data_IF_243147918595
#
_entry.id   IF_243147918595
#
_cell.length_a   1.000
_cell.length_b   1.000
_cell.length_c   1.000
_cell.angle_alpha   90.00
_cell.angle_beta   90.00
_cell.angle_gamma   90.00
#
_symmetry.space_group_name_H-M   'P 1'
#
loop_
_entity.id
_entity.type
_entity.pdbx_description
1 polymer ?
#
# COMPACT_ATOMS: atom_id res chain seq x y z
N UNK A 1 22.83 -5.65 -4.69
CA UNK A 1 21.65 -5.41 -4.69
C UNK A 1 20.80 -6.66 -4.82
N UNK A 2 20.18 -7.51 -5.57
CA UNK A 2 19.54 -8.20 -5.19
C UNK A 2 20.20 -9.39 -4.31
N UNK A 3 20.73 -9.55 -3.82
CA UNK A 3 21.69 -10.55 -2.85
C UNK A 3 21.41 -9.70 -1.51
N UNK A 4 20.44 -8.64 -1.28
CA UNK A 4 20.67 -7.87 -0.34
C UNK A 4 18.97 -8.34 0.30
N UNK A 5 18.87 -8.66 1.45
CA UNK A 5 18.08 -9.03 2.33
C UNK A 5 17.03 -7.42 2.68
N UNK A 6 17.35 -6.35 2.71
CA UNK A 6 16.76 -5.17 3.20
C UNK A 6 15.89 -4.82 1.72
N UNK A 7 16.58 -5.45 0.17
CA UNK A 7 16.06 -4.95 -1.36
C UNK A 7 14.85 -5.68 -0.86
N UNK A 8 14.76 -6.85 -0.79
CA UNK A 8 13.82 -7.99 -0.90
C UNK A 8 12.64 -7.48 -0.01
N UNK A 9 12.65 -6.97 1.37
CA UNK A 9 12.10 -6.86 2.53
C UNK A 9 11.12 -5.32 1.87
N UNK A 10 11.86 -4.62 1.25
CA UNK A 10 11.36 -3.35 0.50
C UNK A 10 10.39 -4.02 -0.49
N UNK A 11 10.76 -4.81 -0.97
CA UNK A 11 10.00 -5.08 -2.71
C UNK A 11 8.79 -5.71 -1.83
N UNK A 12 8.40 -6.58 -1.13
CA UNK A 12 7.41 -7.06 0.08
C UNK A 12 6.73 -5.93 -0.19
N UNK A 13 7.20 -4.93 1.18
CA UNK A 13 6.06 -4.19 1.59
C UNK A 13 5.72 -3.53 0.20
N UNK A 14 6.73 -2.82 -0.86
CA UNK A 14 5.82 -2.24 -2.07
C UNK A 14 4.78 -3.48 -2.60
N UNK A 15 5.08 -4.43 -2.88
CA UNK A 15 3.93 -5.19 -3.17
C UNK A 15 2.63 -5.30 -2.59
N UNK A 16 2.74 -5.93 -1.22
CA UNK A 16 1.42 -5.54 -0.38
C UNK A 16 0.99 -4.04 -0.51
N UNK A 17 1.52 -3.34 -0.63
CA UNK A 17 0.96 -2.05 -1.14
C UNK A 17 0.21 -1.87 -2.24
N UNK A 18 0.77 -1.82 -3.60
CA UNK A 18 0.27 -2.27 -4.86
C UNK A 18 -1.16 -2.99 -4.63
N UNK A 19 -0.80 -4.71 -4.15
CA UNK A 19 -2.19 -5.27 -4.02
C UNK A 19 -3.08 -4.89 -3.56
N UNK A 20 -2.85 -4.08 -2.28
CA UNK A 20 -3.99 -3.16 -1.60
C UNK A 20 -4.50 -1.91 -2.48
N UNK A 21 -4.14 -1.37 -3.23
CA UNK A 21 -4.46 0.04 -4.15
C UNK A 21 -5.06 -0.45 -5.05
N UNK A 22 -4.28 -1.72 -5.92
CA UNK A 22 -4.60 -2.10 -6.83
C UNK A 22 -6.82 -2.81 -6.78
N UNK A 23 -6.40 -3.32 -5.25
CA UNK A 23 -7.85 -4.30 -5.31
C UNK A 23 -8.29 -3.18 -5.20
N UNK A 24 -8.53 -1.92 -4.24
CA UNK A 24 -9.11 -0.82 -4.40
C UNK A 24 -9.82 -0.05 -5.59
N UNK A 25 -9.24 0.23 -6.44
CA UNK A 25 -9.09 0.56 -7.47
C UNK A 25 -10.42 0.08 -8.57
N UNK A 26 -10.09 -1.88 -8.64
CA UNK A 26 -10.39 -2.66 -9.31
C UNK A 26 -11.97 -3.20 -8.81
N UNK A 27 -11.68 -3.71 -7.59
CA UNK A 27 -13.13 -4.26 -7.24
C UNK A 27 -13.95 -3.36 -5.86
N UNK A 28 -13.45 -2.11 -5.39
CA UNK A 28 -14.36 -1.42 -4.71
C UNK A 28 -15.67 -0.99 -5.28
N UNK A 29 -15.14 -0.41 -6.59
CA UNK A 29 -16.47 -0.11 -7.44
C UNK A 29 -17.71 -1.13 -7.86
N UNK A 30 -17.22 -2.29 -8.02
CA UNK A 30 -17.31 -3.24 -8.79
C UNK A 30 -18.38 -4.07 -7.59
N UNK A 31 -17.64 -3.77 -6.31
CA UNK A 31 -18.43 -4.06 -4.96
C UNK A 31 -19.64 -3.70 -4.33
N UNK A 32 -19.37 -1.81 -4.40
CA UNK A 32 -20.60 -1.04 -4.40
C UNK A 32 -21.35 -1.05 -5.14
N UNK A 33 -21.10 -1.70 -6.46
CA UNK A 33 -22.17 -1.17 -7.31
C UNK A 33 -23.05 -2.85 -7.41
N UNK A 34 -22.39 -3.88 -7.67
CA UNK A 34 -22.94 -5.30 -7.52
C UNK A 34 -23.70 -6.02 -6.16
N UNK A 35 -23.27 -5.67 -5.01
CA UNK A 35 -23.01 -6.48 -3.84
C UNK A 35 -24.33 -5.06 -2.96
N UNK A 36 -23.66 -3.87 -3.35
CA UNK A 36 -24.09 -3.11 -2.05
C UNK A 36 -25.53 -2.31 -2.96
N UNK A 37 -25.36 -2.73 -4.01
CA UNK A 37 -26.34 -2.04 -4.73
C UNK A 37 -26.73 -0.55 -5.21
N UNK A 38 -25.10 0.59 -4.80
CA UNK A 38 -25.39 1.97 -4.52
C UNK A 38 -24.47 1.99 -6.19
N UNK A 39 -24.88 2.98 -7.50
CA UNK A 39 -24.31 3.07 -8.75
C UNK A 39 -23.05 4.19 -8.13
N UNK A 40 -22.15 3.52 -7.56
CA UNK A 40 -20.94 4.87 -7.67
C UNK A 40 -19.97 5.89 -8.56
N UNK A 41 -20.82 5.25 -9.82
CA UNK A 41 -20.40 5.87 -11.21
C UNK A 41 -20.83 7.00 -11.27
N UNK A 42 -22.27 6.79 -10.78
CA UNK A 42 -23.08 8.43 -11.45
C UNK A 42 -22.89 9.56 -10.39
N UNK A 43 -22.39 9.30 -9.28
CA UNK A 43 -21.01 10.30 -8.19
C UNK A 43 -20.02 9.99 -8.52
N UNK A 44 -19.47 10.51 -9.67
CA UNK A 44 -18.03 10.62 -10.19
C UNK A 44 -17.11 11.42 -8.95
N UNK A 45 -17.64 12.42 -8.38
CA UNK A 45 -16.75 12.42 -6.98
C UNK A 45 -16.42 11.46 -6.04
N UNK A 46 -17.27 10.88 -5.16
CA UNK A 46 -17.19 10.20 -4.75
C UNK A 46 -16.43 8.85 -5.24
N UNK A 47 -16.34 8.60 -6.12
CA UNK A 47 -15.22 7.28 -6.65
C UNK A 47 -13.50 8.21 -6.66
N UNK A 48 -13.46 9.84 -6.96
CA UNK A 48 -12.29 10.43 -7.00
C UNK A 48 -11.58 10.73 -5.14
N UNK A 49 -12.88 10.31 -4.50
CA UNK A 49 -12.41 10.80 -3.04
C UNK A 49 -11.17 9.87 -2.74
N UNK A 50 -11.29 8.51 -2.18
CA UNK A 50 -10.11 7.79 -1.74
C UNK A 50 -8.97 8.29 -2.04
N UNK A 51 -8.16 8.59 -3.75
CA UNK A 51 -7.49 8.95 -4.11
C UNK A 51 -7.23 10.37 -3.78
N UNK A 52 -8.14 11.14 -3.93
CA UNK A 52 -7.66 12.42 -3.23
C UNK A 52 -7.37 12.66 -2.19
N UNK A 53 -8.40 12.14 -0.97
CA UNK A 53 -7.61 11.76 0.51
C UNK A 53 -6.39 11.27 0.32
N UNK A 54 -6.24 9.90 -0.06
CA UNK A 54 -4.54 9.58 -0.12
C UNK A 54 -3.53 10.68 -0.28
N UNK A 55 -3.78 11.54 -1.21
CA UNK A 55 -2.97 12.14 -1.97
C UNK A 55 -2.79 13.56 -0.63
N UNK A 56 -4.02 13.67 -0.21
CA UNK A 56 -3.75 15.17 1.05
C UNK A 56 -3.51 14.54 1.78
N UNK A 57 -3.51 13.40 2.55
CA UNK A 57 -3.09 13.02 3.56
C UNK A 57 -1.95 12.12 3.64
N UNK A 58 -1.16 12.09 2.65
CA UNK A 58 0.43 11.90 2.02
C UNK A 58 1.19 13.04 2.05
N UNK A 59 0.29 13.99 2.03
CA UNK A 59 1.89 15.41 2.14
C UNK A 59 1.40 15.77 3.85
N UNK A 60 0.36 15.40 4.50
CA UNK A 60 0.09 15.52 5.60
C UNK A 60 1.11 14.68 6.77
N UNK A 61 1.14 13.47 6.12
CA UNK A 61 2.25 12.74 6.72
C UNK A 61 3.49 12.89 6.16
N UNK A 62 4.07 13.65 5.06
CA UNK A 62 5.48 13.89 4.33
C UNK A 62 5.79 15.24 5.33
N UNK A 63 4.74 16.12 5.77
CA UNK A 63 5.17 17.19 6.75
C UNK A 63 5.41 16.56 8.36
N UNK A 64 4.79 15.69 8.57
CA UNK A 64 5.06 15.08 9.89
C UNK A 64 6.11 14.46 10.15
N UNK A 65 6.21 13.28 8.90
CA UNK A 65 7.98 12.76 9.08
C UNK A 65 9.06 13.48 9.13
N UNK A 66 8.95 15.16 8.22
CA UNK A 66 9.84 15.58 8.40
C UNK A 66 10.23 16.35 9.48
N UNK A 67 9.23 17.04 10.29
CA UNK A 67 8.82 17.42 12.06
C UNK A 67 9.61 16.37 12.37
N UNK A 68 9.26 14.87 12.70
CA UNK A 68 9.71 13.68 13.55
C UNK A 68 11.48 13.86 13.32
N UNK A 69 12.13 14.08 11.97
CA UNK A 69 13.16 13.73 11.80
C UNK A 69 13.72 14.83 12.50
N UNK A 70 13.16 16.60 12.08
CA UNK A 70 14.07 17.43 12.95
C UNK A 70 13.81 17.49 14.04
N UNK A 71 13.44 16.33 14.87
CA UNK A 71 13.12 16.46 16.65
C UNK A 71 14.23 15.19 16.82
N UNK A 72 15.07 14.89 15.87
CA UNK A 72 16.01 14.08 15.82
C UNK A 72 15.94 12.61 16.60
N UNK A 73 14.45 11.83 15.83
CA UNK A 73 13.54 10.73 15.97
C UNK A 73 14.51 9.79 14.55
N UNK A 74 15.46 8.81 15.15
CA UNK A 74 15.87 7.66 14.35
C UNK A 74 14.85 7.36 12.95
N UNK A 75 15.35 7.34 12.01
CA UNK A 75 14.62 7.42 10.32
C UNK A 75 13.99 5.81 11.12
N UNK A 76 14.73 4.60 11.11
CA UNK A 76 14.05 3.47 11.55
C UNK A 76 13.23 3.25 12.52
N UNK A 77 12.98 4.16 13.42
CA UNK A 77 11.67 4.32 14.16
C UNK A 77 10.56 4.52 13.21
N UNK A 78 10.54 5.96 12.65
CA UNK A 78 9.71 6.75 11.90
C UNK A 78 9.62 5.88 10.62
N UNK A 79 9.98 5.00 10.59
CA UNK A 79 9.80 4.06 8.72
C UNK A 79 8.49 2.98 9.61
N UNK A 80 9.44 2.45 10.90
CA UNK A 80 8.13 1.52 10.90
C UNK A 80 7.48 1.45 12.00
N UNK A 81 7.87 2.69 12.38
CA UNK A 81 6.22 3.27 12.99
C UNK A 81 4.75 4.01 11.95
N UNK A 82 5.20 4.11 10.82
CA UNK A 82 4.35 4.78 9.88
C UNK A 82 4.08 3.50 8.74
N UNK A 83 4.77 2.37 8.55
CA UNK A 83 4.18 1.00 8.29
C UNK A 83 2.75 0.85 9.22
N UNK A 84 2.66 0.71 10.06
CA UNK A 84 1.12 0.69 11.14
C UNK A 84 0.22 1.39 10.81
N UNK A 85 0.30 2.94 9.66
CA UNK A 85 -0.53 3.73 9.18
C UNK A 85 -0.39 2.98 7.61
N UNK A 86 0.46 2.71 7.37
CA UNK A 86 0.27 2.42 5.80
C UNK A 86 -0.19 1.33 5.37
N UNK A 87 0.48 -0.09 6.31
CA UNK A 87 -0.40 -1.29 6.20
C UNK A 87 -1.28 -1.99 6.90
N UNK A 88 -0.93 -1.99 8.38
CA UNK A 88 -1.92 -2.61 9.49
C UNK A 88 -3.29 -2.51 9.44
N UNK A 89 -3.58 -0.83 9.87
CA UNK A 89 -4.65 -0.14 9.81
C UNK A 89 -5.30 -0.44 8.66
N UNK A 90 -4.63 0.00 7.53
CA UNK A 90 -5.37 0.18 6.13
C UNK A 90 -6.13 -1.77 6.06
N UNK A 91 -5.12 -2.72 6.05
CA UNK A 91 -5.56 -3.83 6.00
C UNK A 91 -6.57 -4.26 6.90
N UNK A 92 -6.53 -4.10 8.40
CA UNK A 92 -7.87 -4.37 9.29
C UNK A 92 -9.15 -3.68 8.66
N UNK A 93 -8.93 -2.78 8.11
CA UNK A 93 -10.06 -2.04 7.53
C UNK A 93 -10.70 -2.61 6.34
N UNK A 94 -9.78 -3.20 5.16
CA UNK A 94 -10.28 -3.81 4.49
C UNK A 94 -11.08 -5.49 4.61
N UNK A 95 -10.21 -6.09 5.79
CA UNK A 95 -11.16 -7.06 6.37
C UNK A 95 -12.22 -6.78 6.89
N UNK A 96 -12.36 -5.90 7.63
CA UNK A 96 -13.84 -5.18 7.85
C UNK A 96 -15.27 -4.94 6.76
N UNK A 97 -14.99 -4.44 5.79
CA UNK A 97 -15.71 -4.11 4.88
C UNK A 97 -16.63 -5.53 4.68
N UNK A 98 -16.59 -6.45 5.04
CA UNK A 98 -17.41 -7.40 4.18
C UNK A 98 -18.20 -7.82 5.43
N UNK A 99 -17.79 -7.68 6.71
CA UNK A 99 -18.66 -7.61 7.87
C UNK A 99 -19.77 -5.99 8.07
N UNK A 100 -19.67 -4.96 7.32
CA UNK A 100 -20.68 -4.05 7.49
C UNK A 100 -21.35 -4.67 6.18
N UNK A 101 -22.53 -5.40 6.83
CA UNK A 101 -23.45 -6.12 5.65
C UNK A 101 -24.49 -4.61 4.99
N UNK A 102 -24.82 -3.92 4.17
CA UNK A 102 -26.06 -3.40 3.47
C UNK A 102 -25.69 -2.33 3.52
N UNK A 103 -24.85 -1.22 4.44
CA UNK A 103 -24.85 0.30 4.32
C UNK A 103 -23.75 0.91 3.58
N UNK A 104 -24.04 1.20 2.30
CA UNK A 104 -22.87 1.97 1.34
C UNK A 104 -22.53 2.97 1.63
N UNK A 105 -22.75 3.82 2.41
CA UNK A 105 -22.19 4.83 3.02
C UNK A 105 -21.15 4.75 4.01
N UNK A 106 -21.29 3.55 5.42
CA UNK A 106 -19.99 3.18 5.88
C UNK A 106 -19.08 2.34 4.66
N UNK A 107 -19.49 1.24 3.85
CA UNK A 107 -18.56 0.88 2.85
C UNK A 107 -17.55 2.14 2.64
N UNK A 108 -17.88 2.99 1.72
CA UNK A 108 -17.35 4.14 1.00
C UNK A 108 -16.75 4.85 2.22
N UNK A 109 -17.27 5.16 2.77
CA UNK A 109 -16.24 5.87 4.15
C UNK A 109 -15.57 4.98 4.93
N UNK A 110 -15.25 3.68 5.21
CA UNK A 110 -13.99 2.86 5.05
C UNK A 110 -12.83 2.85 3.98
N UNK A 111 -13.48 2.64 2.71
CA UNK A 111 -12.89 3.13 1.84
C UNK A 111 -12.34 3.82 1.66
N UNK A 112 -12.23 4.94 1.46
CA UNK A 112 -12.24 6.56 1.43
C UNK A 112 -10.98 6.68 2.84
N UNK A 113 -11.09 6.12 4.22
CA UNK A 113 -10.22 6.11 5.24
C UNK A 113 -9.21 5.14 5.54
N UNK A 114 -9.37 3.93 4.65
CA UNK A 114 -8.69 3.16 4.42
C UNK A 114 -7.43 3.55 3.47
N UNK A 115 -7.62 4.62 2.39
CA UNK A 115 -6.83 4.80 1.53
C UNK A 115 -6.14 6.63 1.78
N UNK A 116 -7.09 7.17 2.90
CA UNK A 116 -6.02 8.59 3.58
C UNK A 116 -5.30 7.94 4.51
N UNK A 117 -4.98 6.99 5.34
CA UNK A 117 -4.31 6.07 6.54
C UNK A 117 -3.13 5.48 5.64
N UNK A 118 -3.54 4.90 4.62
CA UNK A 118 -2.62 4.28 3.53
C UNK A 118 -1.94 5.42 2.82
N UNK A 119 -2.18 7.07 3.07
CA UNK A 119 -1.39 8.29 2.77
C UNK A 119 0.18 8.48 3.24
N UNK A 120 0.21 7.44 4.19
CA UNK A 120 1.56 7.21 5.44
C UNK A 120 2.96 6.26 4.11
N UNK A 121 2.11 5.79 2.91
CA UNK A 121 2.83 4.91 2.20
C UNK A 121 4.28 5.76 1.40
N UNK A 122 3.77 7.27 1.18
CA UNK A 122 5.08 8.03 1.19
C UNK A 122 6.08 8.49 2.06
N UNK A 123 6.13 7.85 3.14
CA UNK A 123 7.11 7.87 4.37
C UNK A 123 7.99 6.49 4.69
N UNK A 124 7.26 5.36 3.51
CA UNK A 124 7.73 4.03 3.97
C UNK A 124 8.23 3.70 2.68
N UNK A 125 7.38 3.18 1.92
CA UNK A 125 7.51 2.71 0.50
C UNK A 125 8.14 3.72 -0.33
N UNK A 126 8.15 4.85 -0.82
CA UNK A 126 8.78 6.43 -1.44
C UNK A 126 10.00 6.42 -1.10
N UNK A 127 10.58 6.57 0.36
CA UNK A 127 11.37 7.18 0.91
C UNK A 127 12.02 5.99 1.62
N UNK A 128 12.11 4.57 1.60
CA UNK A 128 12.57 3.95 2.46
C UNK A 128 14.06 3.37 1.27
N UNK A 129 13.55 3.66 -0.60
CA UNK A 129 14.50 3.50 -1.14
C UNK A 129 15.54 4.67 -1.59
N UNK A 130 15.30 5.86 -0.65
CA UNK A 130 16.25 7.01 -0.80
C UNK A 130 16.92 6.63 0.48
N UNK A 131 16.84 6.03 1.24
CA UNK A 131 17.14 5.57 2.68
C UNK A 131 18.40 4.30 2.47
N UNK A 132 18.32 3.94 1.70
CA UNK A 132 18.63 2.67 1.37
C UNK A 132 19.82 2.71 0.05
N UNK A 133 20.03 3.69 0.07
CA UNK A 133 20.69 3.70 -1.58
C UNK A 133 20.35 4.95 -2.23
N UNK A 134 20.63 6.25 -1.96
CA UNK A 134 20.64 7.38 -2.86
C UNK A 134 20.74 7.57 -4.08
N UNK A 135 22.14 6.75 -4.16
CA UNK A 135 22.52 6.84 -6.21
C UNK A 135 21.90 5.98 -6.54
N UNK A 136 20.74 4.90 -6.38
CA UNK A 136 20.05 3.96 -7.20
C UNK A 136 18.67 4.12 -6.52
N UNK A 137 18.03 5.02 -6.21
CA UNK A 137 16.93 4.89 -5.22
C UNK A 137 15.64 4.82 -6.58
N UNK A 138 16.03 5.68 -7.91
CA UNK A 138 15.25 5.75 -9.11
C UNK A 138 15.13 4.19 -9.58
N UNK A 139 16.40 3.31 -9.65
CA UNK A 139 16.53 2.00 -10.03
C UNK A 139 15.93 1.04 -8.91
N UNK A 140 16.17 1.28 -7.77
CA UNK A 140 15.26 0.56 -6.79
C UNK A 140 13.80 0.85 -7.17
N UNK A 141 13.10 1.81 -6.73
CA UNK A 141 11.79 2.40 -7.30
C UNK A 141 11.63 1.56 -8.17
N UNK A 142 11.98 1.97 -9.32
CA UNK A 142 11.63 0.90 -10.55
C UNK A 142 11.36 -0.29 -10.50
N UNK A 143 12.48 -0.76 -10.00
CA UNK A 143 12.48 -2.36 -9.97
C UNK A 143 11.19 -3.04 -9.30
N UNK A 144 10.98 -2.68 -7.81
CA UNK A 144 10.33 -2.75 -6.74
C UNK A 144 8.52 -2.18 -7.69
N UNK A 145 8.86 -1.69 -8.28
CA UNK A 145 7.50 -1.09 -8.79
C UNK A 145 7.29 -1.72 -9.91
N UNK A 146 7.78 -2.62 -10.91
CA UNK A 146 7.63 -3.29 -12.00
C UNK A 146 7.19 -4.52 -11.64
N UNK A 147 7.92 -5.28 -10.36
CA UNK A 147 7.19 -6.45 -9.93
C UNK A 147 5.88 -6.00 -9.14
N UNK A 148 5.77 -5.12 -8.25
CA UNK A 148 4.50 -4.69 -7.92
C UNK A 148 3.06 -4.37 -8.58
N UNK A 149 3.76 -3.86 -9.73
CA UNK A 149 2.71 -3.51 -11.08
C UNK A 149 2.20 -4.84 -11.50
N UNK A 150 2.57 -6.29 -11.27
CA UNK A 150 1.94 -7.36 -11.55
C UNK A 150 0.31 -7.50 -11.10
N UNK A 151 0.40 -6.85 -9.73
CA UNK A 151 -0.65 -7.19 -8.65
C UNK A 151 -1.70 -6.67 -9.74
N UNK A 152 -1.32 -5.80 -10.63
CA UNK A 152 -2.49 -5.00 -11.34
C UNK A 152 -3.35 -6.09 -12.36
N UNK A 153 -3.19 -6.84 -12.40
CA UNK A 153 -3.50 -8.39 -13.09
C UNK A 153 -3.60 -9.17 -12.44
N UNK A 154 -2.74 -9.30 -11.66
CA UNK A 154 -3.24 -10.89 -10.23
C UNK A 154 -4.25 -10.36 -9.65
N UNK A 155 -4.46 -9.35 -8.84
CA UNK A 155 -5.81 -9.02 -8.18
C UNK A 155 -7.12 -9.03 -8.69
N UNK A 156 -7.51 -8.81 -9.91
CA UNK A 156 -8.39 -8.75 -10.38
C UNK A 156 -8.51 -10.28 -10.92
N UNK A 157 -7.93 -11.12 -11.42
CA UNK A 157 -7.55 -12.18 -11.71
C UNK A 157 -8.20 -13.52 -10.69
N UNK A 158 -7.72 -13.37 -9.19
CA UNK A 158 -7.88 -14.07 -8.37
C UNK A 158 -9.29 -13.55 -7.64
N UNK A 159 -9.49 -12.25 -7.74
CA UNK A 159 -11.00 -12.28 -7.13
C UNK A 159 -12.22 -12.85 -8.19
N UNK A 160 -11.70 -12.60 -9.84
CA UNK A 160 -12.58 -13.07 -10.87
C UNK A 160 -12.74 -14.47 -10.78
N UNK A 161 -11.98 -15.06 -9.76
CA UNK A 161 -12.26 -16.88 -9.62
C UNK A 161 -13.32 -17.21 -8.45
N UNK A 162 -12.70 -16.08 -7.68
CA UNK A 162 -13.82 -16.43 -6.36
C UNK A 162 -15.43 -15.74 -7.14
N UNK A 163 -15.57 -14.93 -7.94
CA UNK A 163 -17.14 -14.31 -7.82
C UNK A 163 -17.78 -15.06 -8.79
N UNK A 164 -16.87 -16.04 -9.90
CA UNK A 164 -17.46 -16.58 -10.57
C UNK A 164 -18.51 -17.22 -10.35
N UNK A 165 -18.33 -17.77 -9.28
CA UNK A 165 -19.17 -19.17 -8.79
C UNK A 165 -19.94 -18.49 -7.83
N UNK A 166 -20.17 -17.50 -7.74
CA UNK A 166 -21.67 -16.55 -7.44
C UNK A 166 -21.25 -15.00 -7.03
N UNK A 167 -22.32 -13.93 -7.39
CA UNK A 167 -22.21 -12.77 -7.14
C UNK A 167 -22.93 -12.61 -5.25
N UNK A 168 -22.34 -13.54 -4.48
CA UNK A 168 -22.44 -12.94 -2.84
C UNK A 168 -21.69 -12.37 -2.13
N UNK A 169 -22.28 -12.00 -0.86
CA UNK A 169 -20.91 -11.35 -0.08
C UNK A 169 -19.88 -12.47 0.28
N UNK A 170 -20.20 -13.76 0.54
CA UNK A 170 -19.58 -14.61 0.67
C UNK A 170 -18.31 -14.80 -0.04
N UNK A 171 -18.59 -14.37 -1.52
CA UNK A 171 -17.25 -14.87 -2.38
C UNK A 171 -16.33 -13.36 -2.27
N UNK A 172 -16.98 -12.22 -2.63
CA UNK A 172 -16.08 -10.88 -2.10
C UNK A 172 -15.42 -10.87 -0.87
N UNK A 173 -16.07 -11.72 -0.05
CA UNK A 173 -15.18 -11.83 1.27
C UNK A 173 -13.53 -12.31 1.46
N UNK A 174 -14.16 -13.17 0.99
CA UNK A 174 -12.23 -13.63 0.17
C UNK A 174 -11.31 -12.80 -0.40
N UNK A 175 -11.92 -12.06 -1.18
CA UNK A 175 -10.93 -11.23 -1.86
C UNK A 175 -10.42 -9.71 -1.05
N UNK A 176 -11.41 -9.37 0.01
CA UNK A 176 -11.09 -8.62 1.13
C UNK A 176 -10.50 -8.76 1.88
N UNK A 177 -10.51 -10.06 2.39
CA UNK A 177 -9.83 -10.73 3.19
C UNK A 177 -8.30 -10.85 2.85
N UNK A 178 -7.89 -11.40 1.45
CA UNK A 178 -6.59 -11.73 0.94
C UNK A 178 -6.03 -10.38 0.97
N UNK A 179 -6.74 -9.23 0.42
CA UNK A 179 -6.26 -8.21 0.38
C UNK A 179 -5.64 -7.68 1.67
N UNK A 180 -6.62 -7.46 2.99
CA UNK A 180 -5.81 -7.46 4.13
C UNK A 180 -4.89 -7.84 4.69
N UNK A 181 -4.54 -9.37 4.64
CA UNK A 181 -3.80 -10.63 4.71
C UNK A 181 -2.29 -10.06 4.33
N UNK A 182 -2.84 -9.47 2.80
CA UNK A 182 -1.46 -8.98 2.17
C UNK A 182 -0.86 -8.28 2.65
N UNK A 183 -2.11 -6.83 2.93
CA UNK A 183 -1.15 -5.62 3.66
C UNK A 183 -0.28 -5.81 4.92
N UNK A 184 -1.26 -6.38 5.92
CA UNK A 184 -0.55 -6.40 7.12
C UNK A 184 0.17 -7.79 7.19
N UNK A 185 0.82 -8.61 6.69
CA UNK A 185 1.71 -9.50 6.72
C UNK A 185 3.12 -8.80 5.65
N UNK A 186 2.87 -8.04 4.63
CA UNK A 186 3.92 -7.46 4.11
C UNK A 186 4.40 -6.27 5.02
N UNK A 187 3.61 -5.59 5.85
CA UNK A 187 4.19 -4.37 6.59
C UNK A 187 4.53 -5.01 8.10
N UNK A 188 3.95 -6.10 8.22
CA UNK A 188 4.93 -7.08 9.54
C UNK A 188 6.22 -7.71 9.22
N UNK A 189 6.42 -8.13 7.96
CA UNK A 189 7.82 -8.41 7.64
C UNK A 189 8.03 -7.07 7.58
N UNK A 190 8.59 -6.61 7.36
CA UNK A 190 8.55 -4.73 7.53
C UNK A 190 9.31 -3.94 8.58
N UNK A 191 7.92 -4.66 9.23
CA UNK A 191 8.39 -3.78 11.01
C UNK A 191 9.36 -4.89 12.07
N UNK A 192 9.74 -6.11 11.13
CA UNK A 192 10.36 -6.95 12.17
C UNK A 192 11.92 -6.68 11.32
N UNK A 193 11.98 -7.38 10.08
CA UNK A 193 13.11 -6.87 9.11
C UNK A 193 13.47 -5.92 8.30
N UNK A 194 13.01 -5.09 8.37
CA UNK A 194 12.85 -3.87 7.69
C UNK A 194 14.62 -2.90 8.14
N UNK A 195 15.22 -2.01 7.16
CA UNK A 195 16.38 -1.51 7.15
C UNK A 195 16.52 -0.31 6.73
N UNK A 196 16.65 0.90 7.34
CA UNK A 196 16.84 2.07 6.90
C UNK A 196 18.45 2.58 6.62
N UNK A 197 19.24 1.73 7.06
CA UNK A 197 20.58 1.84 7.09
C UNK A 197 21.06 1.68 5.22
N UNK A 198 22.26 2.67 4.93
CA UNK A 198 22.53 3.25 3.80
C UNK A 198 23.03 1.65 3.44
N UNK A 199 23.00 1.00 2.50
CA UNK A 199 23.28 -0.30 1.97
C UNK A 199 24.97 -0.39 1.51
N UNK A 200 25.56 -0.80 1.62
CA UNK A 200 27.51 -1.43 0.52
C UNK A 200 27.07 -1.16 -0.66
N UNK A 201 26.47 -1.35 -1.74
CA UNK A 201 26.13 -1.52 -3.26
C UNK A 201 25.32 -0.45 -3.17
N UNK A 202 25.13 0.97 -2.28
CA UNK A 202 25.08 2.57 -2.24
C UNK A 202 26.39 3.21 -3.05
N UNK A 203 27.52 2.86 -3.13
CA UNK A 203 29.14 3.04 -3.46
C UNK A 203 28.83 3.45 -4.94
N UNK A 204 29.05 4.37 -5.19
CA UNK A 204 29.77 4.67 -6.92
C UNK A 204 30.48 4.05 -6.86
N UNK A 205 31.17 2.92 -8.08
CA UNK A 205 32.53 3.05 -8.23
C UNK A 205 33.03 4.40 -8.70
N UNK A 206 33.93 4.88 -7.46
CA UNK A 206 35.29 6.03 -8.21
C UNK A 206 35.63 5.46 -8.82
N UNK A 207 35.70 6.40 -9.98
CA UNK A 207 36.31 6.60 -11.02
C UNK A 207 38.07 6.54 -10.93
N UNK A 208 38.30 5.60 -10.44
CA UNK A 208 39.81 5.13 -10.34
C UNK A 208 40.00 4.86 -12.07
N UNK A 209 40.05 5.38 -12.64
CA UNK A 209 40.85 5.60 -14.16
C UNK A 209 41.35 7.02 -14.95
N UNK A 210 42.55 8.20 -14.31
CA UNK A 210 43.03 8.52 -15.54
C UNK A 210 42.57 10.09 -15.32
#
# INVERSE_FOLDING_TARGET
MFTSMPFWILNILHFGNLWGLYLQITNAPKYIAEVVGFNLRDSGGLAAMPHLTRMFMGLAYGNIGDFCKKKGLPTKFIRKFFVIFSHIIPGILLIGIPFVECQPTIVVALLITSMGVNGAAVLTNLQNPQDLAPNFAGSIFGIISFIGGTTGFIVPAITGAFINHGNTIANWTWAWVIGGCMYISSGLIFILFGSTKQQEWNKKKEDDDA
#
